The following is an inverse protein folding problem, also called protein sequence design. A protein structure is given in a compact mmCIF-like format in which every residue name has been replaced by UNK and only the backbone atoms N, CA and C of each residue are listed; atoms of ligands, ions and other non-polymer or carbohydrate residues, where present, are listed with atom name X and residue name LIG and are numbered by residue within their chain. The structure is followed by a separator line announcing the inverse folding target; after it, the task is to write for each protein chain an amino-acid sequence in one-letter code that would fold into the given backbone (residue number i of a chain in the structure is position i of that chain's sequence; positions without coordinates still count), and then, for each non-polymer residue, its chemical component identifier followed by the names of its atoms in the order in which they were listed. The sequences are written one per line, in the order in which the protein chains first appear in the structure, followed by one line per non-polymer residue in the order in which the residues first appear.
data_IF_578980055641
#
_entry.id   IF_578980055641
#
_cell.length_a   1.000
_cell.length_b   1.000
_cell.length_c   1.000
_cell.angle_alpha   90.00
_cell.angle_beta   90.00
_cell.angle_gamma   90.00
#
_symmetry.space_group_name_H-M   'P 1'
#
loop_
_entity.id
_entity.type
_entity.pdbx_description
1 polymer ?
#
# COMPACT_ATOMS: atom_id res chain seq x y z
N UNK A 1 23.08 5.95 -14.62
CA UNK A 1 22.69 7.06 -13.33
C UNK A 1 22.79 5.57 -12.11
N UNK A 2 23.41 6.22 -11.27
CA UNK A 2 23.71 5.42 -9.90
C UNK A 2 22.50 5.25 -8.81
N UNK A 3 21.48 4.36 -8.56
CA UNK A 3 21.14 3.92 -7.96
C UNK A 3 21.83 3.84 -6.55
N UNK A 4 21.60 5.03 -5.27
CA UNK A 4 22.01 4.92 -4.06
C UNK A 4 21.05 4.33 -3.49
N UNK A 5 21.38 2.70 -3.37
CA UNK A 5 20.39 2.01 -2.35
C UNK A 5 20.91 2.63 -1.16
N UNK A 6 20.17 3.27 -0.87
CA UNK A 6 20.05 3.87 1.17
C UNK A 6 19.56 2.58 1.14
N UNK A 7 20.62 1.60 2.45
CA UNK A 7 20.18 1.25 3.07
C UNK A 7 19.05 1.93 4.20
N UNK A 8 17.72 1.43 4.06
CA UNK A 8 16.40 1.79 5.31
C UNK A 8 17.62 1.77 6.20
N UNK A 9 17.68 3.32 6.80
CA UNK A 9 18.02 2.83 8.33
C UNK A 9 16.59 3.02 9.36
N UNK A 10 16.61 1.64 9.74
CA UNK A 10 15.69 0.96 10.34
C UNK A 10 15.86 1.94 11.82
N UNK A 11 14.98 2.79 11.80
CA UNK A 11 14.91 3.73 13.23
C UNK A 11 13.80 2.69 13.59
N UNK A 12 14.88 2.67 14.98
CA UNK A 12 14.35 2.58 16.70
C UNK A 12 12.55 1.75 16.69
N UNK A 13 12.15 1.03 16.60
CA UNK A 13 11.17 0.47 16.84
C UNK A 13 10.63 0.40 18.33
N UNK A 14 9.87 1.45 18.80
CA UNK A 14 9.34 1.68 20.36
C UNK A 14 8.13 -0.07 20.38
N UNK A 15 8.62 -0.64 21.30
CA UNK A 15 7.99 -1.89 21.48
C UNK A 15 6.39 -1.49 21.64
N UNK A 16 5.72 -2.01 20.68
CA UNK A 16 4.00 -2.50 21.41
C UNK A 16 4.15 -3.69 21.40
N UNK A 17 3.57 -4.35 22.23
CA UNK A 17 3.27 -5.70 22.84
C UNK A 17 2.04 -6.23 22.21
N UNK A 18 2.29 -6.74 20.93
CA UNK A 18 1.53 -7.68 20.66
C UNK A 18 1.53 -8.86 21.01
N UNK A 19 0.86 -10.12 21.60
CA UNK A 19 0.37 -10.70 21.73
C UNK A 19 1.00 -12.02 20.64
N UNK A 20 1.65 -12.62 20.97
CA UNK A 20 2.14 -13.64 19.71
C UNK A 20 1.46 -15.24 19.69
N UNK A 21 0.97 -14.97 18.46
CA UNK A 21 0.71 -16.77 18.16
C UNK A 21 2.41 -17.07 18.49
N UNK A 22 2.56 -17.97 18.15
CA UNK A 22 3.43 -19.31 18.46
C UNK A 22 3.69 -19.21 16.87
N UNK A 23 4.67 -19.27 16.53
CA UNK A 23 5.43 -19.42 15.20
C UNK A 23 5.86 -21.05 15.46
N UNK A 24 5.94 -21.47 14.13
CA UNK A 24 7.07 -22.90 14.18
C UNK A 24 8.29 -22.93 14.58
N UNK A 25 8.73 -23.77 15.51
CA UNK A 25 10.26 -24.59 15.65
C UNK A 25 11.55 -23.65 15.80
N UNK A 26 11.47 -22.18 14.77
CA UNK A 26 12.97 -21.94 14.51
C UNK A 26 12.77 -20.39 15.04
N UNK A 27 12.34 -19.62 15.89
CA UNK A 27 12.53 -18.53 16.68
C UNK A 27 11.54 -17.53 15.60
N UNK A 28 11.16 -16.51 16.72
CA UNK A 28 9.61 -15.27 16.44
C UNK A 28 10.68 -14.89 15.45
N UNK A 29 9.96 -14.33 14.61
CA UNK A 29 9.92 -13.07 13.72
C UNK A 29 10.38 -11.77 15.07
N UNK A 30 11.52 -11.57 14.19
CA UNK A 30 12.28 -10.44 14.43
C UNK A 30 13.51 -10.63 15.96
N UNK A 31 13.33 -12.24 16.24
CA UNK A 31 14.11 -12.37 16.90
C UNK A 31 15.95 -12.94 15.65
N UNK A 32 16.46 -12.88 16.53
CA UNK A 32 17.84 -13.19 16.03
C UNK A 32 18.12 -14.77 16.28
N UNK A 33 18.58 -14.77 15.09
CA UNK A 33 19.18 -15.70 14.68
C UNK A 33 20.37 -15.77 15.72
N UNK A 34 20.58 -16.74 16.55
CA UNK A 34 21.75 -17.41 17.25
C UNK A 34 22.79 -17.48 16.79
N UNK A 35 24.08 -16.42 17.21
CA UNK A 35 25.34 -17.10 16.53
C UNK A 35 25.73 -16.63 15.09
N UNK A 36 24.52 -15.81 14.38
CA UNK A 36 24.97 -15.19 13.01
C UNK A 36 24.79 -14.05 12.80
N UNK A 37 25.45 -13.41 11.96
CA UNK A 37 25.74 -11.16 11.84
C UNK A 37 25.80 -11.65 10.45
N UNK A 38 25.42 -10.53 9.88
CA UNK A 38 25.56 -10.24 8.51
C UNK A 38 26.43 -8.89 8.16
N UNK A 39 27.02 -9.34 7.33
CA UNK A 39 28.53 -8.17 7.20
C UNK A 39 28.59 -7.22 5.68
N UNK A 40 28.30 -6.37 5.46
CA UNK A 40 28.33 -5.83 4.10
C UNK A 40 29.92 -5.06 3.83
N UNK A 41 30.55 -5.08 2.88
CA UNK A 41 31.74 -4.61 2.76
C UNK A 41 31.26 -3.43 2.00
N UNK A 42 32.78 -2.21 1.80
CA UNK A 42 32.52 -1.26 0.86
C UNK A 42 32.88 -2.12 -0.57
N UNK A 43 33.65 -2.66 -0.38
CA UNK A 43 33.92 -4.01 -1.74
C UNK A 43 34.28 -4.87 -1.79
N UNK A 44 34.42 -5.90 -2.23
CA UNK A 44 34.79 -7.24 -2.68
C UNK A 44 36.02 -7.77 -1.69
N UNK A 45 35.88 -8.18 -0.46
CA UNK A 45 36.53 -8.68 0.29
C UNK A 45 36.51 -10.12 0.73
N UNK A 46 38.08 -10.74 1.45
CA UNK A 46 38.50 -11.83 1.81
C UNK A 46 37.52 -12.06 2.69
N UNK A 47 36.50 -12.83 2.86
CA UNK A 47 35.90 -12.46 4.51
C UNK A 47 36.26 -13.95 5.45
N UNK A 48 37.41 -14.76 4.59
CA UNK A 48 37.78 -15.57 5.52
C UNK A 48 39.37 -14.97 6.27
N UNK A 49 39.98 -13.65 5.48
CA UNK A 49 40.74 -13.18 6.14
C UNK A 49 40.20 -12.05 7.20
N UNK A 50 39.46 -11.65 7.00
CA UNK A 50 38.42 -10.79 7.30
C UNK A 50 37.99 -11.59 9.15
N UNK A 51 37.83 -12.55 8.89
CA UNK A 51 37.70 -13.44 10.04
C UNK A 51 38.79 -13.77 10.69
N UNK A 52 39.69 -13.90 10.15
CA UNK A 52 40.78 -14.66 10.88
C UNK A 52 41.82 -12.73 11.77
N UNK A 53 41.05 -11.96 11.23
CA UNK A 53 41.62 -10.38 11.92
C UNK A 53 40.69 -10.44 13.28
N UNK A 54 39.68 -10.91 13.40
CA UNK A 54 39.09 -10.54 14.20
C UNK A 54 38.56 -12.20 14.90
N UNK A 55 39.81 -12.77 15.86
CA UNK A 55 39.93 -14.10 16.18
C UNK A 55 39.43 -13.75 17.29
N UNK A 56 39.49 -12.61 18.09
CA UNK A 56 39.41 -12.17 19.40
C UNK A 56 38.31 -10.78 19.88
N UNK A 57 37.62 -10.64 20.49
CA UNK A 57 36.39 -9.49 20.59
C UNK A 57 36.68 -9.46 22.26
N UNK A 58 37.04 -8.37 22.52
CA UNK A 58 37.38 -7.89 24.16
C UNK A 58 37.71 -9.31 24.84
N UNK A 59 38.65 -9.76 24.23
CA UNK A 59 39.85 -10.62 25.02
C UNK A 59 39.11 -12.33 24.76
N UNK A 60 37.75 -12.32 24.75
CA UNK A 60 36.97 -13.22 24.36
C UNK A 60 37.08 -13.77 22.59
N UNK A 61 37.11 -15.29 22.54
CA UNK A 61 37.26 -15.95 21.29
C UNK A 61 36.00 -15.19 20.66
N UNK A 62 36.14 -14.52 19.26
CA UNK A 62 34.78 -14.28 18.58
C UNK A 62 34.08 -15.63 18.18
N UNK A 63 34.99 -16.65 17.60
CA UNK A 63 34.91 -17.86 16.68
C UNK A 63 34.06 -17.42 15.38
N UNK A 64 34.67 -16.20 14.89
CA UNK A 64 33.91 -15.37 13.48
C UNK A 64 34.42 -16.73 12.73
N UNK A 65 33.37 -17.03 11.45
CA UNK A 65 34.02 -17.73 10.14
C UNK A 65 32.54 -17.41 9.40
N UNK A 66 33.20 -17.09 8.15
CA UNK A 66 32.37 -16.96 7.09
C UNK A 66 31.67 -18.14 6.77
N UNK A 67 30.35 -18.27 6.56
CA UNK A 67 29.10 -19.01 6.25
C UNK A 67 28.73 -18.84 4.63
N UNK A 68 28.23 -17.99 4.37
CA UNK A 68 27.95 -17.75 3.19
C UNK A 68 28.15 -16.34 2.67
N UNK A 69 28.47 -16.08 0.95
CA UNK A 69 28.73 -15.09 0.62
C UNK A 69 26.65 -15.19 -0.17
N UNK A 70 26.19 -13.72 0.64
CA UNK A 70 24.87 -13.61 0.42
C UNK A 70 24.49 -12.77 -1.29
N UNK A 71 25.62 -12.16 -1.64
CA UNK A 71 25.27 -11.07 -2.39
C UNK A 71 26.79 -10.82 -2.95
N UNK A 72 27.10 -11.11 -3.88
CA UNK A 72 28.37 -10.53 -4.75
C UNK A 72 28.37 -8.86 -5.41
N UNK A 73 27.55 -9.09 -5.44
CA UNK A 73 27.27 -7.21 -6.33
C UNK A 73 26.91 -6.52 -5.45
N UNK A 74 26.54 -6.73 -3.86
CA UNK A 74 26.64 -5.75 -2.58
C UNK A 74 27.80 -6.09 -1.57
N UNK A 75 28.51 -7.05 -1.91
CA UNK A 75 29.58 -7.85 -1.28
C UNK A 75 29.02 -7.77 0.38
N UNK A 76 27.70 -8.56 0.38
CA UNK A 76 27.27 -9.45 1.36
C UNK A 76 27.57 -10.53 2.09
N UNK A 77 28.04 -10.78 3.24
CA UNK A 77 28.26 -12.33 3.35
C UNK A 77 27.71 -12.66 5.26
N UNK A 78 27.27 -13.79 5.09
CA UNK A 78 26.90 -14.32 6.79
C UNK A 78 27.65 -14.67 6.95
N UNK A 79 28.30 -14.70 8.31
CA UNK A 79 29.04 -14.88 9.22
C UNK A 79 28.00 -15.80 10.74
N UNK A 80 29.13 -16.52 10.95
CA UNK A 80 28.78 -17.11 12.41
C UNK A 80 29.54 -17.08 13.60
N UNK A 81 29.74 -16.89 14.62
CA UNK A 81 30.01 -16.17 15.91
C UNK A 81 30.09 -17.16 16.97
N UNK A 82 31.10 -17.24 17.99
CA UNK A 82 30.45 -17.67 19.31
C UNK A 82 29.62 -17.12 20.14
N UNK A 83 28.68 -17.97 20.85
CA UNK A 83 27.73 -17.67 21.54
C UNK A 83 28.19 -17.48 23.08
N UNK A 84 29.26 -17.54 23.29
CA UNK A 84 29.69 -17.14 24.79
C UNK A 84 30.47 -15.78 24.69
N UNK A 85 30.17 -14.97 23.97
CA UNK A 85 30.65 -13.55 23.87
C UNK A 85 28.44 -13.46 24.96
N UNK A 86 28.90 -13.09 25.94
CA UNK A 86 27.68 -12.67 26.91
C UNK A 86 26.53 -10.82 26.08
N UNK A 87 27.56 -9.76 25.92
CA UNK A 87 27.11 -8.79 25.81
C UNK A 87 27.42 -8.92 23.82
N UNK A 88 26.37 -9.15 23.21
CA UNK A 88 26.11 -9.80 21.39
C UNK A 88 26.31 -8.30 20.48
N UNK A 89 25.90 -7.31 21.24
CA UNK A 89 26.00 -6.19 20.85
C UNK A 89 27.25 -5.09 20.70
N UNK A 90 28.24 -6.05 21.69
CA UNK A 90 30.03 -5.98 21.50
C UNK A 90 30.70 -6.37 20.34
N UNK A 91 29.81 -7.57 20.09
CA UNK A 91 30.51 -7.98 18.56
C UNK A 91 29.94 -7.04 17.07
N UNK A 92 28.66 -6.66 17.24
CA UNK A 92 28.64 -5.76 15.97
C UNK A 92 29.61 -4.06 16.59
N UNK A 93 29.61 -3.80 17.46
CA UNK A 93 30.37 -2.43 17.79
C UNK A 93 31.69 -2.63 17.30
N UNK A 94 32.79 -4.15 17.74
CA UNK A 94 33.88 -4.28 17.27
C UNK A 94 34.00 -4.49 15.63
N UNK A 95 33.21 -4.79 15.14
CA UNK A 95 33.06 -5.26 13.67
C UNK A 95 32.74 -4.47 12.83
N UNK A 96 31.63 -3.24 13.49
CA UNK A 96 31.14 -1.68 13.02
C UNK A 96 32.63 -0.80 12.59
N UNK A 97 34.00 -0.59 13.79
CA UNK A 97 34.80 -0.18 13.61
C UNK A 97 35.85 -0.32 12.21
N UNK A 98 35.59 -1.46 12.17
CA UNK A 98 36.46 -1.80 10.70
C UNK A 98 36.68 -1.15 9.47
N UNK A 99 37.64 -0.64 9.27
CA UNK A 99 37.07 0.51 8.05
C UNK A 99 36.92 -0.32 6.12
N UNK A 100 36.89 -1.75 6.73
CA UNK A 100 36.47 -2.54 5.51
C UNK A 100 34.78 -2.59 5.53
N UNK A 101 34.22 -3.11 6.49
CA UNK A 101 32.99 -2.76 6.65
C UNK A 101 31.95 -1.07 6.78
N UNK A 102 31.21 -1.55 5.94
CA UNK A 102 30.11 -0.91 5.69
C UNK A 102 28.61 -0.49 6.49
N UNK A 103 28.19 -1.83 6.68
CA UNK A 103 27.36 -2.24 7.41
C UNK A 103 26.93 -3.69 8.64
N UNK A 104 26.89 -3.80 9.52
CA UNK A 104 26.94 -5.24 10.47
C UNK A 104 25.20 -5.11 11.14
N UNK A 105 25.05 -6.60 10.73
CA UNK A 105 23.67 -6.64 12.04
C UNK A 105 23.40 -8.00 12.16
N UNK A 106 22.84 -8.42 13.18
CA UNK A 106 22.05 -9.96 13.41
C UNK A 106 21.18 -10.26 11.80
N UNK A 107 21.55 -11.64 12.04
CA UNK A 107 20.86 -12.17 10.81
C UNK A 107 19.80 -12.48 11.91
N UNK A 108 18.38 -12.00 11.46
CA UNK A 108 16.65 -11.94 11.89
C UNK A 108 15.87 -12.88 11.31
N UNK A 109 15.12 -13.89 11.94
CA UNK A 109 14.04 -14.57 11.94
C UNK A 109 13.04 -13.27 10.97
N UNK A 110 12.61 -13.71 9.78
CA UNK A 110 11.78 -12.98 9.18
C UNK A 110 10.73 -13.80 8.86
N UNK A 111 9.48 -13.25 8.80
CA UNK A 111 8.17 -13.64 8.42
C UNK A 111 7.60 -13.11 7.40
N UNK A 112 6.72 -14.00 6.53
CA UNK A 112 5.74 -13.32 5.65
C UNK A 112 4.61 -12.53 6.54
N UNK A 113 4.72 -11.46 5.99
CA UNK A 113 3.65 -10.82 6.87
C UNK A 113 2.46 -10.63 5.58
N UNK A 114 1.31 -10.26 6.35
CA UNK A 114 -0.33 -10.56 5.61
C UNK A 114 -0.65 -9.47 6.29
N UNK A 115 -1.35 -8.17 5.74
CA UNK A 115 -2.14 -7.16 5.94
C UNK A 115 -3.64 -8.08 5.78
N UNK A 116 -4.09 -7.96 6.95
CA UNK A 116 -5.29 -8.45 6.79
C UNK A 116 -6.05 -7.41 7.82
N UNK A 117 -7.08 -6.91 7.01
CA UNK A 117 -8.66 -5.82 7.73
C UNK A 117 -9.15 -6.44 8.96
N UNK A 118 -9.48 -5.48 9.32
CA UNK A 118 -10.40 -5.79 10.90
C UNK A 118 -12.24 -5.97 10.50
N UNK A 119 -12.69 -6.29 9.07
CA UNK A 119 -13.84 -5.89 8.83
C UNK A 119 -14.43 -6.94 8.73
N UNK A 120 -15.60 -7.19 9.87
CA UNK A 120 -16.06 -8.52 9.87
C UNK A 120 -16.76 -9.40 8.93
N UNK A 121 -17.13 -8.75 7.54
CA UNK A 121 -17.42 -9.67 6.32
C UNK A 121 -15.99 -10.15 5.39
N UNK A 122 -15.05 -9.86 5.99
CA UNK A 122 -13.87 -9.98 5.19
C UNK A 122 -13.84 -11.61 4.65
N UNK A 123 -13.28 -12.15 5.67
CA UNK A 123 -13.74 -13.78 5.36
C UNK A 123 -14.66 -14.38 4.37
N UNK A 124 -15.67 -13.86 4.16
CA UNK A 124 -16.52 -14.12 3.06
C UNK A 124 -15.92 -13.30 2.04
N UNK A 125 -15.15 -12.34 1.95
CA UNK A 125 -14.30 -11.69 0.50
C UNK A 125 -13.15 -13.05 -0.36
N UNK A 126 -13.74 -14.10 -0.46
CA UNK A 126 -12.58 -14.77 -0.88
C UNK A 126 -11.85 -14.54 -2.05
N UNK A 127 -12.28 -13.39 -2.76
CA UNK A 127 -11.31 -12.99 -4.13
C UNK A 127 -10.08 -12.36 -3.80
N UNK A 128 -9.94 -11.77 -1.97
CA UNK A 128 -8.98 -11.15 -1.54
C UNK A 128 -7.66 -12.30 -1.64
N UNK A 129 -8.34 -13.13 -0.34
CA UNK A 129 -7.26 -14.06 -0.07
C UNK A 129 -7.74 -15.52 0.19
N UNK A 130 -7.23 -16.29 -0.56
CA UNK A 130 -8.07 -17.62 -1.05
C UNK A 130 -6.97 -18.90 -0.95
N UNK A 131 -6.58 -19.84 -0.20
CA UNK A 131 -6.02 -20.73 0.30
C UNK A 131 -5.62 -21.70 -1.02
N UNK A 132 -5.91 -21.89 -2.01
CA UNK A 132 -5.75 -22.66 -2.93
C UNK A 132 -5.22 -21.64 -4.21
N UNK A 133 -5.24 -20.28 -4.17
CA UNK A 133 -4.16 -19.28 -4.92
C UNK A 133 -4.92 -19.09 -5.87
N UNK A 134 -6.42 -19.00 -6.16
CA UNK A 134 -6.98 -17.94 -7.16
C UNK A 134 -7.76 -16.91 -7.39
N UNK A 135 -7.46 -16.25 -6.67
CA UNK A 135 -7.44 -14.93 -5.71
C UNK A 135 -6.76 -13.78 -6.12
N UNK A 136 -6.58 -12.47 -5.65
CA UNK A 136 -5.88 -11.80 -5.71
C UNK A 136 -4.95 -11.31 -5.48
N UNK A 137 -4.65 -11.87 -4.30
CA UNK A 137 -2.92 -11.83 -3.54
C UNK A 137 -3.39 -10.30 -2.95
N UNK A 138 -4.63 -10.03 -2.29
CA UNK A 138 -4.31 -8.31 -2.22
C UNK A 138 -4.16 -8.11 -0.53
N UNK A 139 -4.04 -9.05 0.04
CA UNK A 139 -2.98 -9.19 0.96
C UNK A 139 -1.47 -8.91 1.22
N UNK A 140 -1.13 -9.56 -0.04
CA UNK A 140 0.52 -9.41 -0.14
C UNK A 140 0.70 -7.61 -0.93
N UNK A 141 -0.78 -7.25 -1.56
CA UNK A 141 -0.36 -6.11 -1.82
C UNK A 141 -0.45 -4.91 -1.00
N UNK A 142 -1.89 -5.35 -0.18
CA UNK A 142 -1.68 -4.52 0.98
C UNK A 142 -0.36 -4.21 1.96
N UNK A 143 0.68 -5.42 2.39
CA UNK A 143 1.48 -5.11 2.93
C UNK A 143 3.08 -3.95 2.11
N UNK A 144 2.44 -4.04 0.74
CA UNK A 144 3.04 -2.49 0.12
C UNK A 144 2.64 -1.49 0.38
N UNK A 145 0.96 -1.63 -0.32
CA UNK A 145 0.41 -0.18 0.06
C UNK A 145 -1.31 -0.67 0.18
N UNK A 146 -2.04 0.43 1.10
CA UNK A 146 -3.66 0.05 0.77
C UNK A 146 -4.47 1.04 0.16
N UNK A 147 -3.71 1.67 -0.71
CA UNK A 147 -4.13 3.07 -1.77
C UNK A 147 -4.28 4.18 -0.99
N UNK A 148 -4.71 5.26 -1.85
CA UNK A 148 -5.65 6.19 -0.83
C UNK A 148 -4.71 7.51 -1.30
N UNK A 149 -3.66 7.35 -1.38
CA UNK A 149 -2.69 8.53 -1.51
C UNK A 149 -1.18 8.84 -1.95
N UNK A 150 -0.89 9.72 -3.20
CA UNK A 150 0.30 9.92 -3.75
C UNK A 150 1.48 9.78 -2.58
N UNK A 151 2.52 9.99 -2.88
CA UNK A 151 3.78 10.64 -2.48
C UNK A 151 3.68 11.89 -2.01
N UNK A 152 2.72 12.85 -2.85
CA UNK A 152 2.91 13.77 -2.87
C UNK A 152 1.72 14.86 -1.82
N UNK A 153 1.01 13.08 -1.18
CA UNK A 153 -0.45 13.47 -0.41
C UNK A 153 -1.59 13.84 -1.46
N UNK A 154 -1.66 13.92 -2.68
CA UNK A 154 -2.95 13.76 -4.00
C UNK A 154 -3.71 12.93 -3.73
N UNK A 155 -4.88 12.69 -3.16
CA UNK A 155 -5.81 11.53 -2.86
C UNK A 155 -6.38 11.12 -4.52
N UNK A 156 -5.88 9.81 -4.37
CA UNK A 156 -6.21 8.70 -5.45
C UNK A 156 -7.98 8.35 -5.61
N UNK A 157 -8.12 9.00 -6.88
CA UNK A 157 -9.56 9.24 -6.99
C UNK A 157 -10.35 8.01 -8.46
N UNK A 158 -10.82 6.99 -7.90
CA UNK A 158 -11.63 6.30 -8.94
C UNK A 158 -13.07 6.48 -9.54
N UNK A 159 -13.16 6.85 -10.88
CA UNK A 159 -14.97 7.30 -11.15
C UNK A 159 -15.17 6.18 -11.03
N UNK A 160 -16.72 5.83 -10.99
CA UNK A 160 -17.46 4.91 -10.85
C UNK A 160 -18.66 5.24 -11.61
N UNK A 161 -18.95 4.50 -12.95
CA UNK A 161 -19.76 5.07 -13.90
C UNK A 161 -21.10 3.65 -13.59
N UNK A 162 -22.21 4.52 -13.71
CA UNK A 162 -23.43 3.49 -13.17
C UNK A 162 -24.60 4.37 -13.79
N UNK A 163 -25.43 3.44 -14.46
CA UNK A 163 -26.99 4.16 -14.75
C UNK A 163 -27.76 4.54 -13.43
N UNK A 164 -27.95 3.39 -12.52
CA UNK A 164 -28.93 3.60 -11.11
C UNK A 164 -28.04 4.60 -10.28
N UNK A 165 -27.02 4.89 -10.21
CA UNK A 165 -25.99 5.37 -9.49
C UNK A 165 -25.45 4.47 -8.15
N UNK A 166 -25.37 5.45 -6.97
CA UNK A 166 -24.56 4.76 -5.88
C UNK A 166 -25.28 5.16 -4.34
N UNK A 167 -25.34 4.61 -3.64
CA UNK A 167 -25.24 4.97 -2.30
C UNK A 167 -24.39 5.50 -1.59
N UNK A 168 -23.56 6.43 -1.92
CA UNK A 168 -22.45 7.34 -1.05
C UNK A 168 -23.00 7.41 0.25
N UNK A 169 -23.90 7.56 0.79
CA UNK A 169 -24.06 7.66 2.20
C UNK A 169 -23.67 6.37 3.06
N UNK A 170 -23.63 4.88 1.86
CA UNK A 170 -23.41 3.59 2.58
C UNK A 170 -22.50 3.77 4.00
N UNK A 171 -22.62 2.95 5.24
CA UNK A 171 -21.70 2.65 6.10
C UNK A 171 -20.21 2.78 5.74
N UNK A 172 -19.81 1.87 4.71
CA UNK A 172 -18.93 1.36 4.34
C UNK A 172 -18.32 1.82 3.18
N UNK A 173 -18.86 3.13 2.76
CA UNK A 173 -18.37 4.43 1.56
C UNK A 173 -18.20 5.67 1.69
N UNK A 174 -18.93 6.21 2.75
CA UNK A 174 -18.64 7.15 3.43
C UNK A 174 -17.60 8.11 3.61
N UNK A 175 -17.15 7.94 4.07
CA UNK A 175 -15.34 7.89 4.22
C UNK A 175 -14.63 7.91 3.01
N UNK A 176 -14.63 6.79 1.98
CA UNK A 176 -14.32 7.26 0.52
C UNK A 176 -15.03 8.07 -0.30
N UNK A 177 -16.21 8.10 -0.33
CA UNK A 177 -16.51 9.34 -1.13
C UNK A 177 -15.79 10.40 -1.32
N UNK A 178 -15.94 10.38 -2.72
CA UNK A 178 -15.22 11.70 -3.26
C UNK A 178 -16.27 12.91 -3.19
N UNK A 179 -15.80 14.33 -3.05
CA UNK A 179 -16.77 15.44 -3.04
C UNK A 179 -15.80 16.45 -3.71
N UNK A 180 -16.26 17.09 -4.93
CA UNK A 180 -15.70 18.56 -5.20
C UNK A 180 -15.39 19.18 -3.81
N UNK A 181 -14.16 20.09 -3.24
CA UNK A 181 -14.10 20.29 -2.28
C UNK A 181 -14.05 22.28 -3.08
N UNK A 182 -14.21 22.31 -3.95
CA UNK A 182 -14.51 23.91 -4.64
C UNK A 182 -15.81 24.47 -4.97
N UNK A 183 -16.76 23.58 -4.81
CA UNK A 183 -17.97 23.72 -4.83
C UNK A 183 -18.72 24.08 -3.78
N UNK A 184 -20.02 24.89 -3.57
CA UNK A 184 -20.40 25.44 -2.65
C UNK A 184 -22.00 25.00 -2.77
N UNK A 185 -22.22 23.79 -1.86
CA UNK A 185 -23.62 23.25 -1.74
C UNK A 185 -24.73 23.97 -1.61
N UNK A 186 -25.74 24.27 -3.31
CA UNK A 186 -26.96 24.13 -3.42
C UNK A 186 -26.93 25.70 -3.50
N UNK A 187 -26.03 26.50 -3.95
CA UNK A 187 -26.42 28.03 -4.11
C UNK A 187 -26.36 28.15 -5.20
N UNK A 188 -26.43 27.37 -6.50
CA UNK A 188 -26.49 27.39 -7.97
C UNK A 188 -25.42 27.95 -9.31
N UNK A 189 -24.20 28.21 -8.40
CA UNK A 189 -23.44 28.22 -8.77
C UNK A 189 -21.98 27.62 -9.40
N UNK A 190 -21.47 27.40 -10.98
CA UNK A 190 -20.74 26.60 -11.40
C UNK A 190 -19.34 27.50 -9.95
N UNK A 191 -18.76 27.19 -8.84
CA UNK A 191 -17.71 28.13 -8.21
C UNK A 191 -16.61 27.69 -8.77
N UNK A 192 -15.92 26.55 -9.51
CA UNK A 192 -14.95 26.25 -9.57
C UNK A 192 -14.78 26.39 -11.15
N UNK A 193 -15.88 26.69 -12.04
CA UNK A 193 -15.74 27.06 -13.40
C UNK A 193 -15.64 25.57 -13.96
N UNK A 194 -15.75 25.02 -13.76
CA UNK A 194 -15.40 23.47 -14.28
C UNK A 194 -16.61 23.21 -15.06
N UNK A 195 -17.63 23.77 -15.49
CA UNK A 195 -18.96 23.35 -16.73
C UNK A 195 -20.02 22.75 -15.63
N UNK A 196 -19.91 22.90 -14.56
CA UNK A 196 -20.98 21.66 -13.86
C UNK A 196 -21.48 22.38 -12.52
N UNK A 197 -22.85 22.74 -12.45
CA UNK A 197 -22.91 23.74 -11.02
C UNK A 197 -23.75 22.65 -10.02
N UNK A 198 -23.07 23.30 -9.22
CA UNK A 198 -23.43 22.69 -7.76
C UNK A 198 -23.10 20.64 -7.24
N UNK A 199 -21.61 20.55 -8.13
CA UNK A 199 -21.02 19.32 -8.64
C UNK A 199 -20.53 18.70 -7.30
N UNK A 200 -21.34 18.75 -6.08
CA UNK A 200 -20.44 18.05 -4.75
C UNK A 200 -19.72 17.04 -4.57
N UNK A 201 -20.67 16.65 -4.96
CA UNK A 201 -21.00 14.91 -4.87
C UNK A 201 -20.57 14.12 -5.93
N UNK A 202 -20.22 14.72 -6.97
CA UNK A 202 -20.36 13.68 -8.54
C UNK A 202 -21.40 14.32 -9.11
N UNK A 203 -21.57 13.87 -10.18
CA UNK A 203 -22.21 13.76 -11.40
C UNK A 203 -23.77 13.06 -11.98
N UNK A 204 -24.93 13.39 -11.97
CA UNK A 204 -25.71 12.99 -12.62
C UNK A 204 -26.12 13.53 -13.87
N UNK A 205 -25.44 12.76 -15.38
CA UNK A 205 -25.26 12.96 -16.53
C UNK A 205 -26.79 13.44 -17.41
N UNK A 206 -27.79 12.58 -16.79
CA UNK A 206 -28.68 12.62 -16.93
C UNK A 206 -30.16 13.70 -16.51
N UNK A 207 -29.71 14.24 -15.29
CA UNK A 207 -30.47 15.49 -14.69
C UNK A 207 -29.22 16.86 -14.58
N UNK A 208 -28.14 16.61 -15.30
CA UNK A 208 -27.84 17.85 -14.91
C UNK A 208 -27.49 18.81 -13.68
N UNK A 209 -27.11 17.38 -12.65
CA UNK A 209 -27.27 17.61 -11.10
C UNK A 209 -25.85 16.75 -10.63
N UNK A 210 -25.97 17.30 -9.42
CA UNK A 210 -25.47 16.28 -8.54
C UNK A 210 -26.31 15.29 -7.70
N UNK A 211 -27.38 15.29 -8.37
CA UNK A 211 -28.57 14.43 -7.42
C UNK A 211 -28.29 12.99 -8.21
N UNK A 212 -27.63 11.85 -6.79
CA UNK A 212 -26.96 10.47 -7.46
C UNK A 212 -28.04 9.78 -6.71
N UNK A 213 -28.55 8.88 -7.48
CA UNK A 213 -29.30 7.82 -6.82
C UNK A 213 -28.64 6.70 -5.61
N UNK A 214 -29.77 6.22 -4.85
CA UNK A 214 -28.92 4.88 -4.08
C UNK A 214 -29.17 3.93 -5.03
N UNK A 215 -28.05 3.69 -6.00
CA UNK A 215 -28.45 2.31 -6.93
C UNK A 215 -27.17 1.15 -6.53
N UNK A 216 -28.40 0.46 -5.74
CA UNK A 216 -27.55 -1.41 -5.52
C UNK A 216 -26.55 -1.92 -6.58
N UNK A 217 -26.70 -1.78 -7.24
CA UNK A 217 -25.10 -2.02 -8.11
C UNK A 217 -24.25 -1.36 -7.99
N UNK A 218 -24.42 -0.31 -8.19
CA UNK A 218 -23.19 1.07 -8.18
C UNK A 218 -23.35 0.94 -6.92
N UNK A 219 -23.65 1.10 -5.87
CA UNK A 219 -23.34 0.22 -4.25
C UNK A 219 -21.83 -0.91 -4.11
N UNK A 220 -22.64 -1.47 -4.73
CA UNK A 220 -22.08 -2.91 -4.80
C UNK A 220 -20.40 -2.82 -4.95
N UNK A 221 -20.75 -2.17 -6.80
CA UNK A 221 -19.13 -2.40 -7.81
C UNK A 221 -18.15 -1.16 -6.51
N UNK A 222 -18.66 0.33 -6.29
CA UNK A 222 -18.16 0.99 -5.43
C UNK A 222 -17.41 0.57 -4.31
N UNK A 223 -18.00 -0.41 -3.66
CA UNK A 223 -17.41 -1.64 -2.63
C UNK A 223 -16.71 -2.36 -2.90
N UNK A 224 -16.75 -3.05 -3.62
CA UNK A 224 -15.27 -3.27 -4.35
C UNK A 224 -13.66 -2.91 -4.94
N UNK A 225 -14.08 -1.71 -4.96
CA UNK A 225 -13.26 -1.06 -5.52
C UNK A 225 -12.73 -0.20 -4.03
N UNK A 226 -13.26 0.21 -3.51
CA UNK A 226 -13.19 0.83 -2.41
C UNK A 226 -13.96 1.22 -0.91
N UNK A 227 -14.83 0.10 -0.67
CA UNK A 227 -15.17 -0.13 0.63
C UNK A 227 -13.74 -0.07 1.61
N UNK A 228 -14.20 0.94 2.94
CA UNK A 228 -13.09 1.51 3.69
C UNK A 228 -12.64 0.53 4.31
N UNK A 229 -11.47 0.37 4.42
CA UNK A 229 -10.66 -1.16 4.90
C UNK A 229 -10.65 -0.61 6.16
N UNK A 230 -10.59 -1.56 7.54
CA UNK A 230 -9.83 -1.45 8.43
C UNK A 230 -10.97 -0.75 9.50
N UNK A 231 -11.68 -0.45 9.00
CA UNK A 231 -13.25 0.33 9.63
C UNK A 231 -14.09 -0.66 11.29
N UNK A 232 -13.45 -1.70 10.86
CA UNK A 232 -14.23 -2.48 11.78
C UNK A 232 -16.37 -2.87 11.34
N UNK A 233 -16.11 -2.63 10.24
CA UNK A 233 -17.61 -2.64 9.60
C UNK A 233 -17.40 -3.16 8.13
N UNK A 234 -18.18 -3.87 7.66
CA UNK A 234 -19.16 -4.43 6.55
C UNK A 234 -17.92 -5.25 6.12
N UNK A 235 -17.07 -5.03 4.70
CA UNK A 235 -16.66 -5.12 3.78
C UNK A 235 -15.37 -4.78 3.57
N UNK A 236 -14.14 -4.74 2.49
CA UNK A 236 -13.02 -4.18 2.72
C UNK A 236 -13.20 -4.05 1.02
N UNK A 237 -12.52 -2.64 0.10
CA UNK A 237 -12.55 -3.00 -0.82
C UNK A 237 -10.65 -2.89 -1.32
N UNK A 238 -10.67 -3.23 -2.66
CA UNK A 238 -8.86 -3.15 -3.42
C UNK A 238 -8.34 -2.22 -2.74
N UNK A 239 -9.03 -0.90 -2.61
CA UNK A 239 -8.06 -0.18 -2.11
C UNK A 239 -8.63 0.55 -1.17
N UNK A 240 -8.22 0.85 0.46
CA UNK A 240 -8.82 0.92 1.69
C UNK A 240 -9.30 2.34 1.75
N UNK A 241 -9.00 3.26 1.23
CA UNK A 241 -8.83 4.77 1.30
C UNK A 241 -8.79 5.79 -0.03
N UNK A 242 -9.12 4.83 -1.35
CA UNK A 242 -9.38 5.80 -2.35
C UNK A 242 -10.49 6.73 -2.31
N UNK A 243 -10.33 7.69 -3.04
CA UNK A 243 -11.86 8.39 -3.11
C UNK A 243 -12.25 8.17 -4.62
N UNK A 244 -13.82 7.67 -4.23
CA UNK A 244 -14.76 7.37 -5.01
C UNK A 244 -15.71 8.24 -5.52
N UNK A 245 -15.11 8.59 -6.83
CA UNK A 245 -16.45 9.78 -7.54
C UNK A 245 -17.70 8.95 -8.18
N UNK A 246 -18.55 9.70 -8.27
CA UNK A 246 -20.08 8.92 -8.09
C UNK A 246 -20.34 9.59 -9.46
N UNK A 247 -20.57 8.78 -10.68
CA UNK A 247 -21.49 9.06 -11.62
C UNK A 247 -22.38 8.58 -12.28
N UNK A 248 -23.22 9.25 -11.94
CA UNK A 248 -24.62 8.49 -12.64
C UNK A 248 -25.42 8.61 -14.17
N UNK A 249 -25.41 7.38 -15.18
CA UNK A 249 -25.92 7.62 -16.30
C UNK A 249 -27.33 7.95 -16.82
N UNK A 250 -28.03 7.11 -15.41
CA UNK A 250 -29.01 7.49 -15.98
C UNK A 250 -29.66 5.52 -17.31
N UNK A 251 -30.33 6.10 -18.49
CA UNK A 251 -30.17 5.51 -19.48
C UNK A 251 -29.15 5.35 -20.21
N UNK A 252 -28.71 3.33 -20.61
CA UNK A 252 -27.20 2.78 -21.25
C UNK A 252 -27.54 3.33 -22.29
N UNK A 253 -27.18 4.75 -22.89
CA UNK A 253 -26.89 4.86 -24.44
C UNK A 253 -25.49 5.17 -24.28
N UNK A 254 -25.16 5.26 -25.40
CA UNK A 254 -23.95 5.39 -25.87
C UNK A 254 -23.64 6.96 -25.63
N UNK A 255 -24.57 7.87 -26.21
CA UNK A 255 -24.75 9.34 -25.61
C UNK A 255 -24.50 9.98 -24.41
N UNK A 256 -25.35 8.84 -23.55
CA UNK A 256 -25.01 9.22 -22.14
C UNK A 256 -23.98 9.02 -21.71
N UNK A 257 -23.58 7.83 -21.84
CA UNK A 257 -22.12 7.44 -21.67
C UNK A 257 -20.85 8.25 -21.71
N UNK A 258 -21.32 8.78 -22.93
CA UNK A 258 -20.03 9.83 -23.37
C UNK A 258 -20.09 11.12 -22.81
N UNK A 259 -21.46 11.64 -22.21
CA UNK A 259 -21.67 12.49 -21.52
C UNK A 259 -20.82 12.23 -19.99
N UNK A 260 -21.53 11.20 -19.61
CA UNK A 260 -21.10 10.62 -18.29
C UNK A 260 -19.33 10.66 -17.80
N UNK A 261 -18.90 10.43 -19.14
CA UNK A 261 -17.13 10.17 -19.09
C UNK A 261 -16.35 11.79 -19.10
N UNK A 262 -17.21 12.67 -19.71
CA UNK A 262 -17.07 13.81 -19.89
C UNK A 262 -16.66 14.29 -18.57
N UNK A 263 -17.03 14.11 -17.55
CA UNK A 263 -17.30 15.11 -16.07
C UNK A 263 -15.95 14.24 -15.58
N UNK A 264 -15.64 13.00 -15.57
CA UNK A 264 -14.09 12.95 -14.68
C UNK A 264 -12.96 13.14 -15.43
N UNK A 265 -13.17 13.56 -16.79
CA UNK A 265 -12.33 13.75 -18.20
C UNK A 265 -11.66 15.32 -17.42
N UNK A 266 -13.10 16.04 -16.75
CA UNK A 266 -12.92 17.46 -16.97
C UNK A 266 -11.73 17.55 -15.66
N UNK A 267 -12.39 17.14 -14.57
CA UNK A 267 -11.91 17.11 -13.21
C UNK A 267 -10.44 16.78 -13.28
N UNK A 268 -10.10 15.54 -14.33
CA UNK A 268 -8.42 14.93 -14.38
C UNK A 268 -7.48 16.30 -14.67
N UNK A 269 -8.30 16.50 -16.10
CA UNK A 269 -7.69 17.91 -16.65
C UNK A 269 -7.48 19.42 -15.81
N UNK A 270 -8.42 19.40 -15.30
CA UNK A 270 -8.68 20.69 -14.17
C UNK A 270 -7.64 20.16 -13.14
N UNK A 271 -7.39 19.45 -12.85
CA UNK A 271 -6.36 18.78 -11.92
C UNK A 271 -4.78 18.98 -12.30
N UNK A 272 -4.63 18.62 -13.94
CA UNK A 272 -3.39 18.54 -14.40
C UNK A 272 -2.91 20.17 -14.92
N UNK A 273 -4.03 20.93 -15.38
CA UNK A 273 -3.55 22.06 -15.38
C UNK A 273 -3.58 23.33 -14.63
N UNK A 274 -4.02 22.81 -13.44
CA UNK A 274 -3.84 23.94 -11.86
C UNK A 274 -2.60 23.31 -11.31
N UNK A 275 -2.42 22.05 -11.47
CA UNK A 275 -0.83 21.35 -10.61
C UNK A 275 -1.70 20.89 -9.43
N UNK A 276 -2.92 20.17 -9.66
CA UNK A 276 -3.62 19.42 -8.29
C UNK A 276 -4.35 20.86 -7.50
N UNK A 277 -4.37 22.38 -7.59
CA UNK A 277 -5.42 23.06 -7.25
C UNK A 277 -6.50 23.02 -7.40
N UNK A 278 -7.23 22.49 -8.04
CA UNK A 278 -8.69 22.17 -8.76
C UNK A 278 -9.02 20.98 -9.30
N UNK A 279 -10.09 20.54 -8.98
CA UNK A 279 -10.61 19.26 -10.25
C UNK A 279 -9.86 17.86 -9.32
N UNK A 280 -9.93 16.50 -9.71
CA UNK A 280 -9.33 15.39 -9.05
C UNK A 280 -8.48 14.54 -9.65
N UNK A 281 -7.91 13.76 -9.30
CA UNK A 281 -6.36 12.84 -9.23
C UNK A 281 -7.14 11.62 -9.75
N UNK A 282 -7.83 11.58 -11.02
CA UNK A 282 -8.50 10.61 -11.40
C UNK A 282 -8.19 9.62 -11.74
N UNK A 283 -7.45 8.45 -11.68
CA UNK A 283 -6.62 7.70 -12.23
C UNK A 283 -6.59 6.29 -12.96
N UNK A 284 -8.39 6.14 -12.44
CA UNK A 284 -8.74 4.92 -13.05
C UNK A 284 -10.74 5.44 -13.65
N UNK A 285 -11.28 4.70 -14.59
CA UNK A 285 -12.42 4.70 -14.55
C UNK A 285 -13.09 3.45 -14.00
N UNK A 286 -14.39 2.89 -13.24
CA UNK A 286 -14.92 2.18 -13.58
C UNK A 286 -16.29 1.81 -14.45
N UNK A 287 -16.59 0.91 -15.30
CA UNK A 287 -17.82 0.63 -15.96
C UNK A 287 -18.37 -0.75 -16.19
N UNK A 288 -19.74 -0.72 -15.07
CA UNK A 288 -19.71 -2.42 -14.83
C UNK A 288 -21.13 -2.40 -16.03
N UNK A 289 -21.14 -1.72 -17.17
CA UNK A 289 -21.96 -2.19 -18.32
C UNK A 289 -21.41 -3.04 -19.49
N UNK A 290 -22.04 -2.60 -20.38
CA UNK A 290 -21.41 -3.17 -21.84
C UNK A 290 -22.06 -2.85 -23.16
N UNK A 291 -21.90 -3.80 -24.43
CA UNK A 291 -22.61 -3.63 -25.12
C UNK A 291 -22.55 -4.66 -25.78
N UNK A 292 -23.57 -6.10 -25.78
CA UNK A 292 -23.71 -6.77 -26.30
C UNK A 292 -24.06 -6.81 -27.79
N UNK A 293 -22.47 -7.19 -28.70
CA UNK A 293 -22.93 -7.30 -29.94
C UNK A 293 -22.78 -8.58 -30.60
N UNK A 294 -23.17 -9.31 -29.65
CA UNK A 294 -23.36 -11.30 -29.70
C UNK A 294 -25.20 -11.37 -30.22
N UNK A 295 -25.28 -10.84 -31.36
CA UNK A 295 -26.81 -11.43 -32.28
C UNK A 295 -26.36 -11.64 -33.49
#
# INVERSE_FOLDING_TARGET
MKFSLSLLSLALLTTLSVSAQKSPANGAPGDVVPGELIVMFHKHADAAFFAKQHTSIDGLKSGLKPVAEISALSHIYLFSFSQDISDSDLILRELALDPSVEAVQYNHYVEDRSTVPNDPSFASQWHHVEGADHDIDSDLAWDISTGGYTANGDRIVVAVLEGGGSDWNHVDLVDNHWTNPQEIAGNGTDDDGNGYVDDVNGWNSSTNSDAISAGGHGTAVSGMIGATGNNNTGVVGVNWSVGIMQIQMGSLTESNVIAAYSYPHTMRNLYNTTNGAQGAFVVATNASWGIDLAN
#
